data_IF_183312014994
#
_entry.id   IF_183312014994
#
_cell.length_a   1.000
_cell.length_b   1.000
_cell.length_c   1.000
_cell.angle_alpha   90.00
_cell.angle_beta   90.00
_cell.angle_gamma   90.00
#
_symmetry.space_group_name_H-M   'P 1'
#
loop_
_entity.id
_entity.type
_entity.pdbx_description
1 polymer ?
#
# COMPACT_ATOMS: atom_id res chain seq x y z
N UNK A 1 3.50 -22.03 -32.51
CA UNK A 1 2.39 -22.01 -33.12
C UNK A 1 1.93 -21.00 -33.83
N UNK A 2 1.43 -20.50 -35.28
CA UNK A 2 1.65 -19.43 -36.35
C UNK A 2 0.21 -18.85 -36.08
N UNK A 3 -0.24 -18.10 -35.13
CA UNK A 3 -1.47 -17.08 -35.00
C UNK A 3 -1.79 -16.36 -35.99
N UNK A 4 -2.61 -17.19 -36.98
CA UNK A 4 -2.84 -16.77 -38.04
C UNK A 4 -3.74 -15.46 -37.95
N UNK A 5 -5.13 -15.55 -37.59
CA UNK A 5 -5.67 -14.50 -37.51
C UNK A 5 -6.17 -14.34 -35.89
N UNK A 6 -6.36 -12.95 -35.35
CA UNK A 6 -6.68 -12.76 -34.22
C UNK A 6 -8.46 -12.25 -33.75
N UNK A 7 -9.05 -12.75 -34.03
CA UNK A 7 -10.90 -13.24 -34.11
C UNK A 7 -11.20 -12.66 -32.46
N UNK A 8 -12.41 -12.05 -32.45
CA UNK A 8 -12.97 -11.76 -31.09
C UNK A 8 -13.52 -12.97 -30.59
N UNK A 9 -13.61 -14.08 -31.24
CA UNK A 9 -13.94 -15.18 -31.19
C UNK A 9 -12.93 -16.44 -30.71
N UNK A 10 -11.92 -15.83 -31.21
CA UNK A 10 -10.33 -16.50 -30.75
C UNK A 10 -9.86 -16.14 -29.14
N UNK A 11 -10.36 -14.97 -29.07
CA UNK A 11 -9.95 -14.49 -27.39
C UNK A 11 -10.51 -14.74 -27.25
N UNK A 12 -12.05 -14.62 -26.79
CA UNK A 12 -13.14 -15.58 -25.90
C UNK A 12 -12.82 -16.83 -25.76
N UNK A 13 -12.32 -17.88 -26.88
CA UNK A 13 -12.40 -19.26 -26.55
C UNK A 13 -10.53 -19.06 -25.70
N UNK A 14 -9.87 -18.02 -25.97
CA UNK A 14 -8.59 -18.51 -25.36
C UNK A 14 -8.77 -17.79 -23.73
N UNK A 15 -9.71 -17.27 -23.69
CA UNK A 15 -9.82 -16.64 -22.04
C UNK A 15 -10.88 -17.47 -21.16
N UNK A 16 -11.73 -18.51 -21.85
CA UNK A 16 -12.70 -19.73 -21.45
C UNK A 16 -11.38 -20.39 -21.13
N UNK A 17 -9.80 -21.00 -21.71
CA UNK A 17 -9.07 -21.85 -21.83
C UNK A 17 -7.91 -21.85 -21.46
N UNK A 18 -7.22 -19.95 -20.84
CA UNK A 18 -6.54 -19.74 -20.17
C UNK A 18 -6.37 -18.71 -18.90
N UNK A 19 -6.06 -18.38 -17.98
CA UNK A 19 -5.66 -17.05 -17.45
C UNK A 19 -4.92 -16.27 -18.34
N UNK A 20 -4.82 -14.91 -18.42
CA UNK A 20 -4.09 -13.91 -19.22
C UNK A 20 -3.25 -13.54 -18.06
N UNK A 21 -1.93 -13.67 -18.27
CA UNK A 21 -1.29 -13.09 -16.83
C UNK A 21 -1.07 -11.81 -17.53
N UNK A 22 -1.59 -10.53 -16.60
CA UNK A 22 -1.75 -8.95 -16.86
C UNK A 22 -0.25 -8.18 -16.63
N UNK A 23 -0.56 -6.98 -17.61
CA UNK A 23 0.79 -6.13 -17.58
C UNK A 23 1.19 -5.50 -16.40
N UNK A 24 0.27 -5.85 -15.31
CA UNK A 24 0.54 -5.40 -13.64
C UNK A 24 2.07 -6.60 -13.41
N UNK A 25 1.75 -7.63 -13.92
CA UNK A 25 2.66 -8.49 -13.27
C UNK A 25 4.65 -8.22 -14.17
N UNK A 26 5.43 -7.85 -13.20
CA UNK A 26 6.68 -6.72 -13.79
C UNK A 26 7.54 -7.61 -14.96
N UNK A 27 7.43 -9.12 -14.45
CA UNK A 27 8.04 -9.60 -15.75
C UNK A 27 7.74 -9.44 -17.15
N UNK A 28 6.08 -9.64 -17.37
CA UNK A 28 5.35 -9.55 -18.28
C UNK A 28 5.09 -7.89 -19.06
N UNK A 29 4.97 -7.04 -17.97
CA UNK A 29 5.26 -5.73 -18.44
C UNK A 29 6.78 -5.60 -19.04
N UNK A 30 7.70 -5.31 -18.00
CA UNK A 30 9.47 -5.54 -18.59
C UNK A 30 9.45 -6.60 -19.99
N UNK A 31 8.54 -7.06 -20.53
CA UNK A 31 9.30 -8.00 -21.80
C UNK A 31 8.23 -7.45 -22.66
N UNK A 32 6.86 -6.75 -22.78
CA UNK A 32 6.40 -6.74 -23.37
C UNK A 32 6.64 -5.21 -23.90
N UNK A 33 7.12 -4.20 -23.10
CA UNK A 33 8.06 -3.07 -23.25
C UNK A 33 9.10 -2.84 -23.71
N UNK A 34 10.01 -3.83 -24.04
CA UNK A 34 10.99 -4.40 -24.58
C UNK A 34 11.01 -5.01 -25.52
N UNK A 35 10.31 -5.53 -25.95
CA UNK A 35 9.81 -6.02 -27.41
C UNK A 35 9.13 -4.63 -28.13
N UNK A 36 8.67 -3.71 -28.03
CA UNK A 36 7.81 -2.85 -28.49
C UNK A 36 8.66 -1.39 -28.12
N UNK A 37 9.89 -1.37 -28.48
CA UNK A 37 10.38 0.44 -28.44
C UNK A 37 9.35 1.40 -28.99
N UNK A 38 9.08 1.19 -29.89
CA UNK A 38 8.04 2.65 -30.05
C UNK A 38 6.66 2.92 -29.53
N UNK A 39 6.45 1.47 -28.89
CA UNK A 39 5.01 1.99 -28.13
C UNK A 39 5.80 1.87 -26.53
N UNK A 40 6.45 1.52 -26.10
CA UNK A 40 7.30 2.24 -25.05
C UNK A 40 7.55 3.60 -24.95
N UNK A 41 8.19 4.21 -25.71
CA UNK A 41 7.74 5.66 -25.94
C UNK A 41 6.99 5.97 -25.92
N UNK A 42 6.00 5.82 -26.78
CA UNK A 42 4.04 6.36 -26.87
C UNK A 42 3.95 6.11 -25.72
N UNK A 43 3.73 5.11 -24.66
CA UNK A 43 3.32 5.37 -23.37
C UNK A 43 4.02 6.11 -22.42
N UNK A 44 5.13 6.38 -22.61
CA UNK A 44 5.78 6.98 -21.31
C UNK A 44 5.76 8.60 -21.74
N UNK A 45 5.82 9.03 -23.17
CA UNK A 45 5.25 10.19 -23.98
C UNK A 45 4.02 10.67 -22.98
N UNK A 46 2.86 10.01 -23.33
CA UNK A 46 1.55 10.01 -22.67
C UNK A 46 1.62 10.07 -21.49
N UNK A 47 2.13 8.93 -20.64
CA UNK A 47 1.74 8.88 -18.84
C UNK A 47 2.70 10.00 -18.55
N UNK A 48 3.74 10.87 -18.74
CA UNK A 48 4.72 11.86 -18.45
C UNK A 48 4.46 13.11 -18.88
N UNK A 49 3.33 13.27 -19.73
CA UNK A 49 2.22 14.47 -20.38
C UNK A 49 4.12 14.58 -21.18
N UNK A 50 4.82 14.34 -21.58
CA UNK A 50 5.96 15.14 -22.22
C UNK A 50 5.23 16.08 -23.76
N UNK A 51 5.90 16.71 -24.04
CA UNK A 51 5.53 17.57 -25.09
C UNK A 51 6.80 16.74 -26.52
N UNK A 52 7.19 15.52 -26.76
CA UNK A 52 8.00 15.25 -28.04
C UNK A 52 7.48 14.04 -28.23
N UNK A 53 7.04 14.20 -30.06
CA UNK A 53 7.04 12.81 -30.36
C UNK A 53 7.86 11.77 -30.57
N UNK A 54 6.71 10.39 -30.58
CA UNK A 54 8.02 9.18 -30.35
C UNK A 54 8.92 8.97 -31.81
N UNK A 55 8.91 9.52 -32.79
CA UNK A 55 9.95 9.84 -33.38
C UNK A 55 11.09 10.72 -33.12
N UNK A 56 11.23 11.87 -32.04
CA UNK A 56 12.30 12.58 -31.71
C UNK A 56 12.44 12.15 -30.32
N UNK A 57 11.96 10.54 -30.06
CA UNK A 57 12.45 10.54 -28.43
C UNK A 57 12.96 9.05 -29.17
N UNK A 58 14.67 9.43 -27.95
CA UNK A 58 15.51 8.78 -28.03
C UNK A 58 15.68 8.17 -26.97
N UNK A 59 15.40 6.45 -26.56
CA UNK A 59 15.13 6.02 -25.02
C UNK A 59 16.11 5.26 -24.98
N UNK A 60 17.16 5.41 -23.93
CA UNK A 60 18.04 4.51 -22.93
C UNK A 60 17.66 4.20 -21.85
N UNK A 61 17.34 2.36 -22.02
CA UNK A 61 17.19 1.92 -20.38
C UNK A 61 19.14 1.85 -19.97
N UNK A 62 19.06 2.16 -18.85
CA UNK A 62 20.53 2.42 -18.11
C UNK A 62 20.58 1.14 -17.50
N UNK A 63 19.58 -0.07 -17.13
CA UNK A 63 20.24 -1.20 -16.07
C UNK A 63 19.30 -2.29 -17.29
N UNK A 64 21.00 -2.52 -17.70
CA UNK A 64 20.52 -3.93 -18.66
C UNK A 64 20.73 -5.64 -17.99
N UNK A 65 20.63 -5.15 -16.39
CA UNK A 65 20.95 -6.91 -15.91
C UNK A 65 20.15 -7.65 -16.23
N UNK A 66 19.12 -7.80 -17.10
CA UNK A 66 18.34 -8.72 -17.82
C UNK A 66 19.47 -10.28 -18.72
N UNK A 67 20.64 -9.75 -19.17
CA UNK A 67 21.48 -11.10 -19.24
C UNK A 67 22.07 -11.81 -18.07
N UNK A 68 22.32 -11.42 -17.14
CA UNK A 68 22.58 -12.48 -16.38
C UNK A 68 21.70 -13.15 -15.32
N UNK A 69 20.23 -13.24 -16.14
CA UNK A 69 19.57 -13.98 -15.03
C UNK A 69 19.59 -15.31 -15.19
N UNK A 70 20.65 -15.93 -14.07
CA UNK A 70 20.86 -17.32 -13.85
C UNK A 70 20.25 -17.27 -12.19
N UNK A 71 18.87 -17.52 -12.26
CA UNK A 71 18.48 -18.44 -11.31
C UNK A 71 18.00 -18.33 -9.98
N UNK A 72 18.96 -17.10 -9.68
CA UNK A 72 19.39 -16.69 -7.72
C UNK A 72 19.12 -15.16 -7.38
N UNK A 73 18.61 -14.44 -8.40
CA UNK A 73 18.63 -13.11 -7.90
C UNK A 73 17.32 -12.21 -8.49
N UNK A 74 16.35 -13.40 -9.20
CA UNK A 74 15.10 -12.88 -9.46
C UNK A 74 14.38 -11.72 -8.37
N UNK A 75 14.80 -11.51 -7.08
CA UNK A 75 13.89 -11.17 -6.11
C UNK A 75 14.03 -9.65 -6.30
N UNK A 76 15.47 -8.56 -6.85
CA UNK A 76 15.43 -7.38 -6.82
C UNK A 76 16.10 -6.74 -8.07
N UNK A 77 15.53 -6.91 -9.50
CA UNK A 77 15.43 -5.73 -10.48
C UNK A 77 14.37 -6.05 -11.18
N UNK A 78 13.33 -4.64 -10.64
CA UNK A 78 12.02 -5.12 -11.32
C UNK A 78 12.29 -3.44 -11.85
N UNK A 79 12.86 -2.28 -11.89
CA UNK A 79 12.73 -1.20 -12.37
C UNK A 79 13.02 -0.94 -13.33
N UNK A 80 12.77 -0.05 -14.56
CA UNK A 80 13.03 0.89 -15.71
C UNK A 80 13.86 1.92 -15.12
N UNK A 81 14.95 1.85 -15.23
CA UNK A 81 15.40 2.77 -15.22
C UNK A 81 15.82 3.77 -16.49
N UNK A 82 15.36 4.61 -17.39
CA UNK A 82 15.44 5.48 -18.34
C UNK A 82 16.49 6.15 -18.17
N UNK A 83 16.44 6.81 -19.55
CA UNK A 83 17.22 8.27 -19.80
C UNK A 83 16.15 8.64 -21.39
N UNK A 84 15.65 9.50 -21.41
CA UNK A 84 15.38 10.11 -22.72
C UNK A 84 15.90 11.45 -22.69
N UNK A 85 16.36 11.26 -24.26
CA UNK A 85 16.93 12.14 -25.07
C UNK A 85 18.19 12.84 -24.03
N UNK A 86 18.88 12.11 -23.42
CA UNK A 86 19.83 12.33 -22.31
C UNK A 86 19.80 14.01 -21.45
N UNK A 87 18.29 13.89 -21.37
CA UNK A 87 17.81 15.21 -20.22
C UNK A 87 16.86 14.54 -19.70
N UNK A 88 15.94 13.50 -19.62
CA UNK A 88 15.15 13.13 -19.05
C UNK A 88 15.18 12.07 -18.54
N UNK A 89 15.76 11.31 -16.60
CA UNK A 89 15.72 10.44 -16.10
C UNK A 89 14.77 10.02 -15.57
N UNK A 90 14.48 8.26 -15.49
CA UNK A 90 13.06 8.35 -15.05
C UNK A 90 13.15 6.63 -14.29
N UNK A 91 13.18 6.43 -13.32
CA UNK A 91 12.66 5.52 -12.48
C UNK A 91 11.23 5.05 -12.93
N UNK A 92 10.82 3.61 -13.63
CA UNK A 92 9.35 3.47 -13.43
C UNK A 92 9.65 1.90 -13.35
N UNK A 93 8.32 1.83 -11.94
CA UNK A 93 8.29 0.93 -11.11
C UNK A 93 6.30 0.49 -11.21
N UNK A 94 6.33 -0.79 -11.20
CA UNK A 94 4.78 -1.84 -11.00
C UNK A 94 5.08 -1.96 -9.79
N UNK A 95 4.25 -1.31 -8.89
CA UNK A 95 3.87 -1.65 -7.35
C UNK A 95 2.38 -2.69 -7.52
N UNK A 96 2.40 -3.32 -6.53
CA UNK A 96 1.69 -4.16 -6.21
C UNK A 96 1.78 -4.34 -4.37
N UNK A 97 2.63 -3.34 -3.92
CA UNK A 97 2.59 -3.39 -2.40
C UNK A 97 1.50 -1.80 -2.12
N UNK A 98 1.59 -1.76 -0.69
CA UNK A 98 0.39 -0.78 -0.13
C UNK A 98 1.30 0.96 0.03
N UNK A 99 0.68 1.32 -0.39
CA UNK A 99 1.32 2.93 -0.23
C UNK A 99 2.36 3.68 0.85
N UNK A 100 1.79 3.05 1.96
CA UNK A 100 2.88 3.34 3.15
C UNK A 100 4.38 3.07 3.08
N UNK A 101 4.55 1.73 2.31
CA UNK A 101 5.77 1.07 2.30
C UNK A 101 6.11 1.70 1.23
N UNK A 102 5.61 2.09 -0.05
CA UNK A 102 6.35 2.77 -1.51
C UNK A 102 6.75 3.85 -1.51
N UNK A 103 6.01 4.48 -0.18
CA UNK A 103 6.13 6.41 -0.09
C UNK A 103 7.48 6.56 -0.13
N UNK A 104 8.34 5.90 1.24
CA UNK A 104 9.75 6.11 1.43
C UNK A 104 10.67 5.30 0.37
N UNK A 105 10.22 4.67 -0.06
CA UNK A 105 11.36 3.94 -1.16
C UNK A 105 11.22 4.61 -2.67
N UNK A 106 9.70 5.42 -2.95
CA UNK A 106 9.81 6.48 -4.23
C UNK A 106 10.94 7.31 -3.57
N UNK A 107 10.18 7.85 -2.44
CA UNK A 107 12.04 9.24 -2.22
C UNK A 107 13.43 8.70 -2.70
N UNK A 108 13.70 7.55 -1.77
CA UNK A 108 14.83 6.73 -2.04
C UNK A 108 15.60 6.86 -3.34
N UNK A 109 14.77 6.15 -4.21
CA UNK A 109 15.05 5.75 -6.02
C UNK A 109 15.18 7.47 -6.76
N UNK A 110 14.39 8.19 -6.18
CA UNK A 110 14.59 9.88 -6.66
C UNK A 110 15.92 10.56 -6.67
N UNK A 111 16.24 10.35 -5.47
CA UNK A 111 17.83 10.71 -4.59
C UNK A 111 18.69 9.68 -5.21
N UNK A 112 18.27 8.63 -5.30
CA UNK A 112 19.46 7.89 -6.09
C UNK A 112 19.87 8.19 -7.45
N UNK A 113 18.86 8.55 -8.28
CA UNK A 113 18.44 8.15 -9.68
C UNK A 113 19.42 9.95 -10.02
N UNK A 114 18.89 11.03 -8.96
CA UNK A 114 19.34 12.32 -9.24
C UNK A 114 20.66 12.35 -8.74
N UNK A 115 21.32 11.63 -7.51
CA UNK A 115 22.72 11.40 -7.31
C UNK A 115 23.56 11.30 -8.42
N UNK A 116 22.93 9.92 -9.06
CA UNK A 116 23.77 9.29 -10.72
C UNK A 116 23.83 10.15 -11.70
N UNK A 117 23.13 11.46 -11.49
CA UNK A 117 23.32 12.56 -12.85
C UNK A 117 24.18 13.30 -12.66
N UNK A 118 24.40 13.40 -10.73
CA UNK A 118 25.43 14.42 -10.83
C UNK A 118 26.89 13.89 -10.77
N UNK A 119 27.29 12.73 -9.86
CA UNK A 119 28.40 11.72 -9.77
C UNK A 119 29.15 11.65 -10.88
N UNK A 120 28.16 11.39 -12.16
CA UNK A 120 29.21 11.43 -13.77
C UNK A 120 30.27 12.74 -14.28
N UNK A 121 30.44 13.44 -13.06
CA UNK A 121 31.18 14.73 -13.23
C UNK A 121 30.86 15.47 -14.02
N UNK A 122 29.54 15.77 -14.59
CA UNK A 122 28.82 16.37 -15.55
C UNK A 122 28.77 17.63 -14.51
N UNK A 123 29.08 18.97 -15.36
CA UNK A 123 29.07 20.15 -15.00
C UNK A 123 27.79 20.42 -14.86
N UNK A 124 27.39 21.37 -13.40
CA UNK A 124 26.15 21.75 -12.88
C UNK A 124 24.86 22.16 -13.38
N UNK A 125 25.48 22.56 -14.82
CA UNK A 125 24.86 23.29 -16.02
C UNK A 125 24.05 22.22 -16.57
N UNK A 126 24.47 20.90 -16.67
CA UNK A 126 23.71 19.85 -17.10
C UNK A 126 22.91 19.39 -16.07
N UNK A 127 23.08 19.36 -15.03
CA UNK A 127 22.05 19.18 -14.21
C UNK A 127 21.03 20.14 -13.96
N UNK A 128 20.72 21.14 -13.81
CA UNK A 128 19.91 22.56 -14.11
C UNK A 128 18.50 21.91 -15.19
N UNK A 129 19.44 21.32 -16.39
CA UNK A 129 18.42 21.03 -17.67
C UNK A 129 17.74 19.84 -17.23
N UNK A 130 18.52 18.92 -16.85
CA UNK A 130 17.84 17.45 -16.20
C UNK A 130 16.66 17.41 -15.40
N UNK A 131 15.86 16.53 -15.79
CA UNK A 131 14.68 16.29 -15.05
C UNK A 131 14.64 14.63 -14.48
N UNK A 132 14.52 14.69 -13.19
CA UNK A 132 14.36 13.50 -12.69
C UNK A 132 13.11 12.96 -11.94
N UNK A 133 12.71 11.58 -12.81
CA UNK A 133 10.97 11.25 -12.34
C UNK A 133 11.05 10.03 -11.93
N UNK A 134 10.71 10.02 -10.49
CA UNK A 134 9.87 8.61 -9.91
C UNK A 134 8.37 8.02 -11.03
N UNK A 135 8.12 7.74 -11.80
CA UNK A 135 7.16 7.09 -12.25
C UNK A 135 6.75 5.94 -11.51
N UNK A 136 5.83 5.85 -10.44
CA UNK A 136 5.32 4.52 -9.47
C UNK A 136 3.95 4.26 -10.73
N UNK A 137 3.79 3.02 -10.94
CA UNK A 137 2.26 2.65 -11.46
C UNK A 137 1.79 1.36 -10.22
N UNK A 138 0.86 2.25 -9.03
CA UNK A 138 0.31 1.35 -8.35
C UNK A 138 -0.90 0.76 -8.31
N UNK A 139 -0.75 -0.71 -8.24
CA UNK A 139 -1.50 -1.46 -8.60
C UNK A 139 -3.07 -1.94 -7.31
N UNK A 140 -2.29 -1.61 -6.24
CA UNK A 140 -3.09 -2.00 -5.03
C UNK A 140 -3.98 -1.11 -3.92
N UNK A 141 -3.92 0.37 -4.76
CA UNK A 141 -4.38 1.38 -4.29
C UNK A 141 -5.93 1.25 -4.90
N UNK A 142 -6.95 0.54 -4.13
CA UNK A 142 -8.24 0.16 -4.57
C UNK A 142 -9.16 1.37 -3.82
N UNK A 143 -10.11 1.64 -4.49
CA UNK A 143 -11.05 2.97 -4.27
C UNK A 143 -10.27 4.30 -4.40
N UNK A 144 -9.45 4.62 -5.03
CA UNK A 144 -8.63 5.82 -5.54
C UNK A 144 -9.55 6.92 -5.96
N UNK A 145 -9.56 7.97 -5.84
CA UNK A 145 -10.97 8.88 -6.39
C UNK A 145 -10.14 9.69 -7.56
N UNK A 146 -8.81 9.80 -7.12
CA UNK A 146 -8.11 10.71 -8.05
C UNK A 146 -6.96 9.48 -8.86
N UNK A 147 -6.54 9.60 -10.18
CA UNK A 147 -6.23 8.66 -11.05
C UNK A 147 -4.34 9.18 -10.77
N UNK A 148 -3.81 10.55 -10.45
CA UNK A 148 -3.06 10.53 -10.43
C UNK A 148 -2.65 11.51 -9.33
N UNK A 149 -1.42 11.65 -8.73
CA UNK A 149 -0.93 12.40 -8.05
C UNK A 149 0.50 12.95 -8.35
N UNK A 150 0.96 14.31 -8.20
CA UNK A 150 2.61 14.51 -8.51
C UNK A 150 3.03 15.49 -7.57
N UNK A 151 4.33 14.69 -7.04
CA UNK A 151 4.68 15.13 -5.42
C UNK A 151 6.07 15.80 -6.00
N UNK A 152 5.99 17.07 -5.02
CA UNK A 152 7.29 17.75 -4.93
C UNK A 152 7.80 18.12 -3.69
N UNK A 153 9.01 18.86 -3.67
CA UNK A 153 9.69 19.00 -2.29
C UNK A 153 9.03 20.20 -2.16
N UNK A 154 8.55 21.29 -1.25
CA UNK A 154 8.28 22.57 -1.04
C UNK A 154 9.10 22.70 -0.01
N UNK A 155 9.34 24.29 0.39
CA UNK A 155 9.77 24.88 1.19
C UNK A 155 8.18 25.21 2.20
N UNK A 156 8.85 24.54 3.47
CA UNK A 156 8.18 24.73 4.45
C UNK A 156 7.88 26.33 4.85
N UNK A 157 8.75 27.26 4.69
CA UNK A 157 8.16 28.89 4.92
C UNK A 157 7.53 29.44 3.85
N UNK A 158 8.11 28.91 2.80
CA UNK A 158 7.56 30.14 1.64
C UNK A 158 6.77 29.08 0.51
N UNK A 159 6.45 27.88 0.62
CA UNK A 159 5.51 27.18 0.03
C UNK A 159 5.55 27.06 -1.37
N UNK A 160 7.13 27.66 -1.96
CA UNK A 160 7.51 27.47 -3.15
C UNK A 160 8.39 26.24 -3.41
N UNK A 161 7.82 25.73 -4.67
CA UNK A 161 8.59 24.47 -4.65
C UNK A 161 10.27 24.45 -5.25
N UNK A 162 10.84 23.63 -4.22
CA UNK A 162 12.37 23.89 -3.81
C UNK A 162 12.98 23.11 -5.51
N UNK A 163 12.66 22.19 -6.01
CA UNK A 163 13.22 21.72 -7.41
C UNK A 163 12.41 21.25 -8.55
N UNK A 164 11.74 21.79 -9.06
CA UNK A 164 10.89 21.74 -10.32
C UNK A 164 11.45 20.14 -11.01
N UNK A 165 12.97 20.06 -11.03
CA UNK A 165 13.31 18.85 -11.88
C UNK A 165 13.34 17.44 -11.48
N UNK A 166 13.09 17.37 -9.94
CA UNK A 166 12.93 16.66 -9.02
C UNK A 166 11.36 15.93 -8.89
N UNK A 167 10.67 15.37 -9.50
CA UNK A 167 9.24 14.48 -9.30
C UNK A 167 8.77 13.65 -8.95
N UNK A 168 8.01 13.10 -8.42
CA UNK A 168 7.00 11.79 -8.37
C UNK A 168 6.07 11.59 -8.78
N UNK A 169 5.99 10.97 -9.46
CA UNK A 169 4.26 10.61 -10.22
C UNK A 169 4.09 9.19 -9.86
N UNK A 170 2.60 9.57 -9.31
CA UNK A 170 2.07 8.41 -8.65
C UNK A 170 0.93 8.30 -9.68
N UNK A 171 0.67 6.58 -10.08
CA UNK A 171 -0.56 6.45 -11.02
C UNK A 171 -1.41 5.56 -10.60
N UNK A 172 -2.85 5.74 -10.27
CA UNK A 172 -3.33 4.40 -9.38
C UNK A 172 -3.98 3.83 -10.26
N UNK A 173 -3.74 2.95 -10.94
CA UNK A 173 -4.53 1.94 -11.96
C UNK A 173 -5.61 1.74 -11.68
N UNK A 174 -5.62 1.05 -10.48
CA UNK A 174 -7.97 1.18 -9.96
C UNK A 174 -8.81 2.07 -10.88
N UNK A 175 -8.16 3.25 -10.34
CA UNK A 175 -8.77 4.76 -11.29
C UNK A 175 -9.15 4.47 -12.35
N UNK A 176 -8.23 4.24 -13.19
CA UNK A 176 -7.79 4.04 -14.59
C UNK A 176 -8.83 3.02 -15.37
N UNK A 177 -8.77 1.87 -14.85
CA UNK A 177 -9.76 0.89 -14.67
C UNK A 177 -11.29 0.86 -14.73
N UNK A 178 -11.74 2.11 -13.84
CA UNK A 178 -12.86 2.29 -13.48
C UNK A 178 -12.97 3.50 -14.39
N UNK A 179 -12.67 4.27 -14.89
CA UNK A 179 -12.40 5.21 -16.04
C UNK A 179 -12.78 4.90 -16.95
N UNK A 180 -12.10 3.68 -17.19
CA UNK A 180 -12.26 2.62 -18.79
C UNK A 180 -14.03 2.86 -19.28
N UNK A 181 -14.53 2.22 -18.15
CA UNK A 181 -16.03 1.63 -17.80
C UNK A 181 -16.44 2.63 -17.99
N UNK A 182 -16.49 3.69 -17.57
CA UNK A 182 -17.13 5.15 -17.68
C UNK A 182 -16.87 5.83 -18.58
N UNK A 183 -18.09 5.79 -19.69
CA UNK A 183 -18.27 6.16 -21.09
C UNK A 183 -18.94 7.43 -20.71
N UNK A 184 -18.93 8.19 -19.73
CA UNK A 184 -19.47 9.53 -19.87
C UNK A 184 -18.53 10.50 -19.63
N UNK A 185 -17.18 10.01 -19.51
CA UNK A 185 -15.64 10.69 -19.45
C UNK A 185 -15.12 10.99 -21.22
N UNK A 186 -14.48 11.69 -21.50
CA UNK A 186 -13.14 11.52 -22.68
C UNK A 186 -11.87 10.86 -21.84
N UNK A 187 -11.72 10.45 -22.97
CA UNK A 187 -10.35 9.78 -22.01
C UNK A 187 -9.30 9.63 -23.09
N UNK A 188 -8.25 10.30 -22.59
CA UNK A 188 -6.71 10.26 -22.77
C UNK A 188 -6.36 8.89 -23.59
N UNK A 189 -5.32 9.22 -24.68
CA UNK A 189 -3.99 8.14 -24.32
C UNK A 189 -3.66 7.56 -23.45
N UNK A 190 -3.25 8.42 -22.45
CA UNK A 190 -2.51 8.51 -21.03
C UNK A 190 -3.22 7.25 -20.25
N UNK A 191 -4.92 7.57 -20.08
CA UNK A 191 -5.93 7.14 -19.41
C UNK A 191 -6.00 5.43 -20.22
N UNK A 192 -6.55 5.05 -21.05
CA UNK A 192 -6.41 3.75 -21.98
C UNK A 192 -4.95 3.28 -21.97
N UNK A 193 -3.65 3.39 -21.99
CA UNK A 193 -2.72 3.20 -21.78
C UNK A 193 -1.92 2.51 -20.35
N UNK A 194 -2.70 3.22 -19.20
CA UNK A 194 -2.56 3.06 -17.70
C UNK A 194 -3.74 2.13 -17.14
N UNK A 195 -5.03 2.09 -17.90
CA UNK A 195 -6.00 0.85 -17.85
C UNK A 195 -5.51 -0.66 -18.51
N UNK A 196 -5.08 -0.13 -19.37
CA UNK A 196 -4.14 -1.67 -20.19
C UNK A 196 -3.56 -2.54 -19.01
N UNK A 197 -2.89 -1.41 -18.59
CA UNK A 197 -2.14 -2.24 -17.31
C UNK A 197 -2.44 -3.60 -16.28
N UNK A 198 -3.79 -3.17 -16.06
CA UNK A 198 -5.01 -3.91 -14.99
C UNK A 198 -5.77 -5.01 -15.95
N UNK A 199 -5.78 -5.10 -16.97
CA UNK A 199 -6.42 -6.00 -17.98
C UNK A 199 -6.35 -7.70 -17.49
N UNK A 200 -7.75 -8.43 -16.94
CA UNK A 200 -7.28 -9.04 -16.76
C UNK A 200 -7.86 -10.86 -18.04
N UNK A 201 -7.92 -9.98 -18.72
CA UNK A 201 -8.30 -10.85 -20.16
C UNK A 201 -8.56 -10.55 -21.39
N UNK A 202 -7.57 -11.19 -22.64
CA UNK A 202 -7.28 -11.17 -23.78
C UNK A 202 -8.25 -10.18 -24.59
N UNK A 203 -9.59 -10.57 -24.01
CA UNK A 203 -11.07 -9.89 -24.67
C UNK A 203 -11.00 -8.67 -24.40
N UNK A 204 -10.91 -8.35 -23.18
CA UNK A 204 -10.89 -6.96 -22.44
C UNK A 204 -9.71 -5.71 -22.84
N UNK A 205 -8.36 -6.43 -22.34
CA UNK A 205 -6.81 -5.93 -23.70
C UNK A 205 -7.24 -5.43 -24.86
N UNK A 206 -8.11 -6.54 -25.67
CA UNK A 206 -8.19 -6.13 -26.72
C UNK A 206 -9.20 -5.22 -27.25
N UNK A 207 -10.27 -4.71 -26.32
CA UNK A 207 -11.28 -3.87 -26.51
C UNK A 207 -10.67 -2.42 -26.30
N UNK A 208 -9.81 -2.64 -25.19
CA UNK A 208 -9.15 -0.83 -24.37
C UNK A 208 -8.25 -1.05 -25.67
N UNK A 209 -7.35 -1.32 -26.28
CA UNK A 209 -6.66 -1.09 -27.29
C UNK A 209 -7.14 -0.98 -28.64
N UNK A 210 -8.24 -1.27 -28.99
CA UNK A 210 -9.24 -0.98 -29.98
C UNK A 210 -9.65 0.64 -30.42
N UNK A 211 -10.12 1.37 -28.43
CA UNK A 211 -10.49 2.40 -28.09
C UNK A 211 -9.40 3.63 -28.68
N UNK A 212 -7.70 2.89 -29.40
CA UNK A 212 -6.66 4.14 -29.07
C UNK A 212 -5.68 3.85 -30.48
N UNK A 213 -5.57 2.45 -30.64
CA UNK A 213 -4.71 2.30 -31.63
C UNK A 213 -5.22 1.53 -32.92
N UNK A 214 -4.19 1.67 -33.87
CA UNK A 214 -4.87 1.12 -35.11
C UNK A 214 -4.64 -0.19 -35.46
N UNK A 215 -5.55 -1.01 -36.11
CA UNK A 215 -5.52 -2.57 -36.40
C UNK A 215 -4.34 -3.07 -36.53
N UNK A 216 -3.61 -2.38 -37.08
CA UNK A 216 -1.86 -2.48 -37.14
C UNK A 216 -1.61 -3.17 -36.13
N UNK A 217 -1.14 -2.13 -35.50
CA UNK A 217 -0.55 -2.00 -34.38
C UNK A 217 -1.69 -2.91 -33.15
N UNK A 218 -2.90 -2.46 -32.81
CA UNK A 218 -3.43 -3.36 -31.78
C UNK A 218 -2.75 -5.66 -32.37
N UNK A 219 -2.99 -6.00 -33.51
CA UNK A 219 -3.23 -6.70 -33.76
C UNK A 219 -1.82 -7.11 -33.88
N UNK A 220 -0.42 -6.63 -33.67
CA UNK A 220 0.62 -6.59 -33.34
C UNK A 220 1.08 -6.67 -31.68
N UNK A 221 0.54 -5.92 -31.00
CA UNK A 221 0.46 -6.15 -29.62
C UNK A 221 0.02 -6.98 -28.57
N UNK A 222 -1.40 -7.53 -29.66
CA UNK A 222 -2.19 -8.74 -28.81
C UNK A 222 -1.13 -10.28 -29.19
N UNK A 223 -0.72 -10.06 -30.28
CA UNK A 223 0.30 -11.30 -30.81
C UNK A 223 1.61 -11.70 -29.67
N UNK A 224 1.93 -10.59 -29.03
CA UNK A 224 3.31 -10.47 -28.82
C UNK A 224 2.58 -10.83 -26.93
N UNK A 225 1.47 -10.24 -26.65
CA UNK A 225 0.99 -10.35 -25.43
C UNK A 225 0.65 -12.11 -25.25
N UNK A 226 0.25 -12.47 -26.12
CA UNK A 226 -0.69 -14.21 -26.17
C UNK A 226 1.26 -15.08 -26.49
N UNK A 227 2.11 -14.27 -26.99
CA UNK A 227 2.96 -15.44 -27.14
C UNK A 227 3.80 -15.39 -25.23
N UNK A 228 3.81 -13.57 -25.32
CA UNK A 228 3.99 -13.84 -23.75
C UNK A 228 3.88 -14.82 -22.58
N UNK A 229 2.69 -14.70 -22.79
CA UNK A 229 1.46 -15.78 -21.97
C UNK A 229 1.45 -16.86 -22.06
N UNK A 230 2.64 -17.51 -22.93
CA UNK A 230 2.77 -18.78 -23.15
C UNK A 230 4.37 -19.26 -22.95
N UNK A 231 5.10 -17.99 -22.22
CA UNK A 231 6.52 -17.97 -22.23
C UNK A 231 6.71 -18.78 -21.06
N UNK A 232 7.82 -19.79 -20.71
CA UNK A 232 7.94 -20.79 -19.74
C UNK A 232 8.48 -20.05 -18.42
N UNK A 233 9.58 -19.15 -18.74
CA UNK A 233 10.02 -18.59 -17.70
C UNK A 233 8.59 -17.42 -17.27
N UNK A 234 7.83 -16.56 -17.78
CA UNK A 234 6.94 -15.82 -17.55
C UNK A 234 5.65 -16.59 -16.58
N UNK A 235 5.30 -17.38 -17.32
CA UNK A 235 4.46 -18.31 -16.51
C UNK A 235 4.66 -18.84 -15.35
N UNK A 236 6.57 -19.52 -15.28
CA UNK A 236 6.44 -20.06 -13.75
C UNK A 236 6.93 -19.04 -12.53
N UNK A 237 7.51 -18.16 -12.98
CA UNK A 237 7.47 -16.80 -12.29
C UNK A 237 5.79 -16.23 -11.84
N UNK A 238 5.12 -16.30 -12.41
CA UNK A 238 4.16 -16.30 -12.26
C UNK A 238 3.46 -17.01 -10.79
N UNK A 239 3.22 -17.88 -11.24
CA UNK A 239 2.88 -19.20 -10.50
C UNK A 239 3.73 -19.27 -9.15
N UNK A 240 5.18 -19.22 -9.01
CA UNK A 240 6.09 -18.84 -7.83
C UNK A 240 5.77 -18.00 -7.08
N UNK A 241 4.96 -16.73 -7.61
CA UNK A 241 4.31 -15.50 -6.71
C UNK A 241 3.65 -15.94 -6.62
N UNK A 242 2.65 -16.22 -6.98
CA UNK A 242 0.91 -16.56 -6.26
C UNK A 242 1.22 -17.35 -5.38
N UNK A 243 1.76 -18.59 -5.35
CA UNK A 243 2.04 -19.38 -3.85
C UNK A 243 2.53 -18.53 -2.82
N UNK A 244 4.05 -17.82 -3.28
CA UNK A 244 4.30 -17.04 -2.07
C UNK A 244 3.24 -16.32 -1.13
N UNK A 245 2.48 -15.62 -2.66
CA UNK A 245 1.42 -14.22 -2.03
C UNK A 245 0.62 -14.85 -0.99
N UNK A 246 -0.15 -16.32 -1.75
CA UNK A 246 -0.92 -17.59 -1.07
C UNK A 246 -0.67 -17.73 0.68
N UNK A 247 0.80 -17.92 0.88
CA UNK A 247 1.41 -18.85 2.14
C UNK A 247 1.60 -17.49 2.77
N UNK A 248 2.12 -16.30 2.48
CA UNK A 248 2.19 -15.24 3.38
C UNK A 248 0.48 -14.25 3.64
N UNK A 249 0.00 -14.61 3.03
CA UNK A 249 -1.49 -14.62 3.48
C UNK A 249 -1.91 -15.92 4.49
N UNK A 250 -1.86 -16.96 4.34
CA UNK A 250 -1.83 -17.75 5.56
C UNK A 250 -1.31 -17.50 6.33
N UNK A 251 -0.18 -16.80 6.63
CA UNK A 251 0.84 -16.77 7.76
C UNK A 251 0.01 -15.65 8.79
N UNK A 252 -0.46 -14.72 7.78
CA UNK A 252 -0.62 -13.39 8.19
C UNK A 252 -2.38 -13.99 9.33
N UNK A 253 -2.83 -14.75 8.22
CA UNK A 253 -4.25 -14.88 8.99
C UNK A 253 -4.07 -15.32 10.07
N UNK A 254 -3.28 -16.74 10.14
CA UNK A 254 -2.82 -17.33 11.73
C UNK A 254 -2.51 -16.57 12.63
N UNK A 255 -1.48 -15.26 12.26
CA UNK A 255 -0.96 -14.64 13.56
C UNK A 255 -1.96 -13.80 13.93
N UNK A 256 -3.08 -13.10 13.31
CA UNK A 256 -4.28 -12.63 13.05
C UNK A 256 -5.20 -13.49 14.31
N UNK A 257 -5.68 -14.49 14.20
CA UNK A 257 -6.33 -15.70 14.98
C UNK A 257 -5.53 -15.77 16.00
N UNK A 258 -3.82 -16.52 16.19
CA UNK A 258 -3.38 -16.31 17.77
C UNK A 258 -3.38 -14.93 18.49
N UNK A 259 -3.19 -13.61 17.94
CA UNK A 259 -3.60 -12.42 18.47
C UNK A 259 -5.10 -12.41 19.26
N UNK A 260 -5.56 -12.44 18.82
CA UNK A 260 -7.45 -12.62 19.15
C UNK A 260 -7.56 -13.74 20.19
N UNK A 261 -6.79 -14.85 19.77
CA UNK A 261 -7.19 -15.93 21.06
C UNK A 261 -6.29 -15.06 22.16
N UNK A 262 -5.21 -14.76 22.56
CA UNK A 262 -4.33 -14.46 23.28
C UNK A 262 -5.30 -12.83 24.11
N UNK A 263 -5.38 -11.97 23.30
CA UNK A 263 -6.84 -10.81 23.54
C UNK A 263 -7.82 -11.44 24.37
N UNK A 264 -8.55 -12.29 24.24
CA UNK A 264 -9.78 -12.73 24.76
C UNK A 264 -9.22 -13.42 25.70
N UNK A 265 -7.91 -14.28 26.12
CA UNK A 265 -7.14 -14.74 27.51
C UNK A 265 -6.78 -13.90 28.39
N UNK A 266 -6.11 -12.91 27.79
CA UNK A 266 -5.85 -11.55 28.72
C UNK A 266 -7.59 -10.88 29.37
N UNK A 267 -8.17 -10.44 28.15
CA UNK A 267 -9.33 -9.82 28.84
C UNK A 267 -9.95 -10.52 29.98
N UNK A 268 -10.65 -12.04 29.80
CA UNK A 268 -10.57 -12.70 30.42
C UNK A 268 -10.01 -13.29 32.06
N UNK A 269 -8.71 -12.99 32.00
CA UNK A 269 -7.75 -12.89 33.08
C UNK A 269 -7.94 -11.68 34.42
N UNK A 270 -8.04 -10.50 33.23
CA UNK A 270 -8.30 -9.07 33.95
C UNK A 270 -9.40 -9.00 34.96
N UNK A 271 -10.52 -9.27 34.17
CA UNK A 271 -11.94 -9.77 34.79
C UNK A 271 -11.77 -10.58 35.88
N UNK A 272 -11.17 -11.78 35.94
CA UNK A 272 -10.92 -12.31 36.87
C UNK A 272 -10.68 -11.83 37.97
N UNK A 273 -9.36 -11.42 37.64
CA UNK A 273 -8.40 -10.60 38.86
C UNK A 273 -9.31 -9.29 39.31
N UNK A 274 -9.72 -8.27 38.55
CA UNK A 274 -10.36 -7.04 39.03
C UNK A 274 -11.89 -8.00 39.61
N UNK A 275 -12.14 -9.02 39.38
CA UNK A 275 -13.19 -9.30 40.19
C UNK A 275 -13.17 -10.06 41.78
N UNK A 276 -11.91 -10.04 41.68
CA UNK A 276 -11.35 -10.90 43.29
C UNK A 276 -10.73 -9.93 44.02
N UNK A 277 -10.06 -8.81 43.69
CA UNK A 277 -9.74 -7.81 44.28
C UNK A 277 -11.05 -7.03 44.77
N UNK A 278 -12.07 -6.95 43.89
CA UNK A 278 -13.93 -5.62 44.39
C UNK A 278 -14.06 -6.54 45.15
N UNK A 279 -14.23 -7.81 45.63
CA UNK A 279 -14.55 -8.87 46.58
C UNK A 279 -13.88 -8.50 47.64
N UNK A 280 -12.83 -8.32 47.59
CA UNK A 280 -11.72 -8.92 48.79
C UNK A 280 -11.64 -7.15 49.59
N UNK A 281 -11.78 -5.78 48.66
CA UNK A 281 -11.96 -4.59 49.61
C UNK A 281 -13.54 -4.51 50.03
N UNK A 282 -14.61 -4.85 48.86
CA UNK A 282 -16.04 -4.75 49.55
C UNK A 282 -16.10 -5.37 51.22
N UNK A 283 -15.71 -6.11 51.01
CA UNK A 283 -15.25 -7.23 52.44
C UNK A 283 -14.95 -6.86 53.05
N UNK A 284 -13.55 -6.01 53.26
CA UNK A 284 -12.65 -5.11 53.97
C UNK A 284 -13.49 -4.21 54.51
N UNK A 285 -13.57 -3.19 53.67
CA UNK A 285 -14.80 -2.27 53.58
C UNK A 285 -16.37 -2.24 54.45
N UNK A 286 -16.75 -3.57 54.14
CA UNK A 286 -18.25 -3.78 54.80
C UNK A 286 -17.95 -3.92 56.30
N UNK A 287 -16.52 -4.86 56.29
CA UNK A 287 -16.21 -5.64 57.57
C UNK A 287 -15.81 -3.91 58.72
N UNK A 288 -15.16 -3.28 58.19
CA UNK A 288 -14.62 -1.81 58.89
C UNK A 288 -15.93 -0.72 59.80
N UNK A 289 -17.04 -0.41 58.68
CA UNK A 289 -17.93 0.23 58.68
C UNK A 289 -19.27 -0.47 59.30
N UNK A 290 -19.20 -2.00 59.64
CA UNK A 290 -19.57 -2.75 60.49
C UNK A 290 -19.57 -2.62 61.53
N UNK A 291 -18.09 -2.58 62.16
CA UNK A 291 -17.31 -2.59 63.71
C UNK A 291 -17.45 -0.80 64.08
N UNK A 292 -17.66 0.30 63.01
CA UNK A 292 -17.88 0.99 63.12
C UNK A 292 -19.36 1.79 63.68
N UNK A 293 -20.37 1.02 62.81
CA UNK A 293 -21.68 1.33 63.41
C UNK A 293 -22.30 0.70 64.77
N UNK A 294 -21.31 -0.87 65.10
CA UNK A 294 -21.91 -1.16 65.91
C UNK A 294 -21.03 -0.42 67.19
N UNK A 295 -20.39 0.01 66.84
CA UNK A 295 -19.67 1.01 68.28
C UNK A 295 -20.24 2.15 68.44
N UNK A 296 -21.03 2.60 67.33
CA UNK A 296 -21.94 3.66 67.33
C UNK A 296 -23.49 3.19 68.30
N UNK A 297 -23.61 2.62 67.78
CA UNK A 297 -25.02 1.49 68.21
C UNK A 297 -24.46 1.07 69.79
N UNK A 298 -23.75 0.53 70.28
CA UNK A 298 -23.62 0.49 71.64
C UNK A 298 -23.13 1.68 72.74
N UNK A 299 -22.59 2.61 71.84
CA UNK A 299 -22.54 4.05 72.74
C UNK A 299 -23.78 4.77 72.69
N UNK A 300 -24.15 4.66 72.09
CA UNK A 300 -25.89 5.13 72.25
C UNK A 300 -26.77 4.26 73.19
N UNK A 301 -26.50 3.02 73.20
CA UNK A 301 -27.69 2.35 74.48
C UNK A 301 -26.89 2.36 75.52
N UNK A 302 -25.86 2.77 75.73
CA UNK A 302 -25.01 3.08 76.96
C UNK A 302 -25.40 4.79 77.55
N UNK A 303 -25.15 5.72 77.01
CA UNK A 303 -25.72 6.76 76.71
C UNK A 303 -26.95 7.01 77.49
N UNK A 304 -28.11 6.68 76.87
CA UNK A 304 -29.60 6.41 77.59
C UNK A 304 -29.73 5.82 79.10
N UNK A 305 -28.18 5.42 79.18
CA UNK A 305 -28.37 4.51 80.76
C UNK A 305 -27.60 5.76 81.80
N UNK A 306 -27.05 6.59 81.64
CA UNK A 306 -26.61 7.92 82.58
C UNK A 306 -25.50 7.16 82.77
N UNK A 307 -24.60 6.40 82.13
CA UNK A 307 -23.15 6.27 81.98
C UNK A 307 -22.07 7.55 81.69
N UNK A 308 -20.87 7.22 82.52
CA UNK A 308 -20.08 8.60 81.99
C UNK A 308 -19.48 8.60 81.00
N UNK A 309 -19.30 9.48 80.04
CA UNK A 309 -18.77 9.95 79.27
C UNK A 309 -17.30 9.02 79.08
N UNK A 310 -16.61 9.16 79.96
CA UNK A 310 -15.09 8.61 80.13
C UNK A 310 -15.00 7.04 80.31
N UNK A 311 -16.02 6.02 80.88
CA UNK A 311 -16.76 5.18 80.42
C UNK A 311 -17.11 3.98 79.41
N UNK A 312 -17.76 5.51 78.48
CA UNK A 312 -18.06 4.77 77.22
C UNK A 312 -17.25 5.10 76.43
N UNK A 313 -16.34 5.76 76.26
CA UNK A 313 -15.25 5.74 75.42
C UNK A 313 -14.23 5.14 75.74
N UNK A 314 -13.90 4.21 76.77
CA UNK A 314 -12.93 2.94 76.99
C UNK A 314 -13.87 1.76 76.45
N UNK A 315 -14.79 2.20 76.64
CA UNK A 315 -16.13 0.30 76.19
C UNK A 315 -16.24 0.59 74.79
N UNK A 316 -15.75 1.68 73.94
CA UNK A 316 -16.49 1.77 73.06
C UNK A 316 -14.98 1.88 71.76
N UNK A 317 -14.17 2.52 72.37
CA UNK A 317 -13.20 3.21 71.77
C UNK A 317 -13.55 4.27 71.03
N UNK A 318 -14.86 4.79 71.43
CA UNK A 318 -14.89 6.23 70.33
C UNK A 318 -14.46 7.29 71.13
N UNK A 319 -14.14 8.55 70.86
CA UNK A 319 -13.74 9.78 71.42
C UNK A 319 -15.11 10.21 72.13
N UNK A 320 -14.29 11.04 73.31
CA UNK A 320 -15.41 11.52 73.78
C UNK A 320 -16.23 13.12 72.96
N UNK A 321 -15.78 13.88 72.21
CA UNK A 321 -16.22 14.12 71.31
C UNK A 321 -17.07 13.59 70.21
N UNK A 322 -16.92 12.71 69.59
CA UNK A 322 -18.01 11.44 68.63
C UNK A 322 -18.95 11.73 69.98
N UNK A 323 -18.57 10.93 71.12
CA UNK A 323 -19.93 10.61 72.23
C UNK A 323 -20.48 11.64 72.30
N UNK A 324 -20.39 13.01 72.34
CA UNK A 324 -21.15 14.17 72.62
C UNK A 324 -21.32 14.31 71.48
N UNK A 325 -21.58 14.14 69.91
CA UNK A 325 -22.01 13.89 68.92
C UNK A 325 -23.69 13.53 68.69
N UNK A 326 -23.31 12.16 69.63
CA UNK A 326 -24.25 11.12 69.53
C UNK A 326 -25.48 11.41 70.53
N UNK A 327 -25.07 12.63 71.64
CA UNK A 327 -25.97 13.03 72.18
C UNK A 327 -27.25 13.44 72.29
#
# INVERSE_FOLDING_TARGET
MIINEITDEYLKELDQNTSMISLSFDLMFKSFFMANEYIFKRFLISVLHLRIKPENCKLYIINNDMTNLRYKEYHKVVDFNININNYIYVNLEVNTERFEDIKYRNEKYLDSISSSVIDKGKNIKIFKKSRTIQLNLNVNEKNSKIGEDIIYRVSKVTGKIFNWNNVIYLRYLDYYKKLYYNQDIKKSEADYWLATITANSYTELNNMYKCFLSDEIRLKLMKDVIRLNMDELIVSENIIRNLEAMQKYSMEEKRKSKLRYDLKKAQKLGLKQGFEQGIEQGIEQGFEQGIEANRIAIAKNLLKKDLSLDLISETTGLTIEQLKKLQ
#
